data_IF_759575170823
#
_entry.id   IF_759575170823
#
_cell.length_a   1.000
_cell.length_b   1.000
_cell.length_c   1.000
_cell.angle_alpha   90.00
_cell.angle_beta   90.00
_cell.angle_gamma   90.00
#
_symmetry.space_group_name_H-M   'P 1'
#
loop_
_entity.id
_entity.type
_entity.pdbx_description
1 polymer ?
#
# COMPACT_ATOMS: atom_id res chain seq x y z
N UNK A 1 3.82 16.07 19.51
CA UNK A 1 4.64 14.86 19.86
C UNK A 1 6.19 15.34 19.23
N UNK A 2 7.27 14.80 19.67
CA UNK A 2 7.69 15.82 20.92
C UNK A 2 7.59 17.67 20.72
N UNK A 3 6.84 18.32 21.76
CA UNK A 3 7.08 20.02 21.16
C UNK A 3 8.64 20.20 21.52
N UNK A 4 8.41 21.22 20.29
CA UNK A 4 9.64 21.60 19.99
C UNK A 4 11.43 21.05 18.89
N UNK A 5 10.31 19.70 18.12
CA UNK A 5 11.54 19.42 17.23
C UNK A 5 11.04 20.08 15.99
N UNK A 6 12.25 21.32 15.82
CA UNK A 6 11.79 22.34 14.67
C UNK A 6 11.87 21.86 13.30
N UNK A 7 11.47 20.45 12.83
CA UNK A 7 11.45 19.99 11.32
C UNK A 7 10.02 19.14 11.79
N UNK A 8 8.89 19.40 11.17
CA UNK A 8 8.28 18.77 10.49
C UNK A 8 7.40 18.30 9.56
N UNK A 9 8.54 17.90 8.48
CA UNK A 9 9.00 17.85 7.37
C UNK A 9 8.92 16.16 7.78
N UNK A 10 8.18 15.70 6.88
CA UNK A 10 7.81 14.24 6.16
C UNK A 10 7.56 14.02 4.81
N UNK A 11 7.77 12.68 4.28
CA UNK A 11 8.21 12.62 2.55
C UNK A 11 6.88 11.94 2.52
N UNK A 12 5.34 12.20 3.17
CA UNK A 12 3.96 11.67 2.48
C UNK A 12 3.27 12.85 2.15
N UNK A 13 1.99 12.42 1.71
CA UNK A 13 1.06 12.97 1.10
C UNK A 13 -0.19 12.52 1.74
N UNK A 14 -1.44 12.84 1.83
CA UNK A 14 -2.17 12.97 1.81
C UNK A 14 -3.11 12.49 0.27
N UNK A 15 -4.23 11.64 0.25
CA UNK A 15 -4.30 10.82 -1.04
C UNK A 15 -5.92 10.73 -1.03
N UNK A 16 -7.12 12.05 -1.06
CA UNK A 16 -8.09 11.56 -0.87
C UNK A 16 -8.74 10.45 -1.98
N UNK A 17 -9.32 9.65 -2.02
CA UNK A 17 -10.39 8.55 -2.69
C UNK A 17 -11.15 9.17 -2.87
N UNK A 18 -12.76 9.20 -2.39
CA UNK A 18 -13.80 9.15 -2.64
C UNK A 18 -14.68 9.59 -0.91
N UNK A 19 -15.34 10.96 -0.92
CA UNK A 19 -15.33 11.45 0.50
C UNK A 19 -14.87 11.58 1.48
N UNK A 20 -15.35 11.15 2.51
CA UNK A 20 -14.14 11.15 3.30
C UNK A 20 -12.79 9.99 3.73
N UNK A 21 -12.95 9.19 2.44
CA UNK A 21 -11.55 7.93 2.33
C UNK A 21 -10.56 8.54 1.88
N UNK A 22 -9.41 8.29 3.03
CA UNK A 22 -8.03 9.01 1.97
C UNK A 22 -7.09 8.03 2.50
N UNK A 23 -6.02 8.01 2.18
CA UNK A 23 -4.50 7.28 2.72
C UNK A 23 -3.50 8.83 2.88
N UNK A 24 -2.45 7.72 3.73
CA UNK A 24 -1.64 8.32 3.55
C UNK A 24 -0.05 7.16 2.68
N UNK A 25 0.10 8.49 1.81
CA UNK A 25 1.00 7.84 0.95
C UNK A 25 2.64 8.11 1.09
N UNK A 26 3.17 7.48 1.60
CA UNK A 26 4.49 7.68 1.94
C UNK A 26 5.94 6.73 1.06
N UNK A 27 7.09 7.34 1.09
CA UNK A 27 8.17 6.31 1.30
C UNK A 27 8.52 5.07 2.18
N UNK A 28 9.04 4.44 2.01
CA UNK A 28 9.35 3.34 2.80
C UNK A 28 10.36 4.14 3.83
N UNK A 29 10.66 4.06 5.34
CA UNK A 29 11.30 4.49 6.18
C UNK A 29 12.61 4.68 6.14
N UNK A 30 13.71 5.27 5.74
CA UNK A 30 15.19 5.29 5.67
C UNK A 30 15.64 5.83 7.05
N UNK A 31 17.07 5.74 7.80
CA UNK A 31 17.48 5.15 8.54
C UNK A 31 17.25 6.51 9.48
N UNK A 32 17.24 7.60 9.26
CA UNK A 32 17.48 8.74 9.25
C UNK A 32 15.47 9.65 9.51
N UNK A 33 14.91 8.57 9.62
CA UNK A 33 13.29 8.69 9.02
C UNK A 33 12.23 7.96 10.03
N UNK A 34 12.75 7.06 10.37
CA UNK A 34 12.28 6.03 11.04
C UNK A 34 11.43 6.91 12.36
N UNK A 35 12.15 7.42 13.54
CA UNK A 35 11.07 8.13 14.13
C UNK A 35 10.41 9.63 13.62
N UNK A 36 10.51 9.83 12.18
CA UNK A 36 9.45 10.54 11.38
C UNK A 36 8.09 9.78 11.50
N UNK A 37 8.24 8.46 10.46
CA UNK A 37 7.13 7.43 10.71
C UNK A 37 5.92 7.22 11.62
N UNK A 38 7.30 6.73 12.97
CA UNK A 38 6.53 6.23 13.96
C UNK A 38 5.46 7.82 14.08
N UNK A 39 6.13 9.01 14.53
CA UNK A 39 5.58 9.94 14.68
C UNK A 39 4.73 10.50 14.27
N UNK A 40 4.29 10.20 12.48
CA UNK A 40 3.38 10.20 11.61
C UNK A 40 2.36 9.51 11.98
N UNK A 41 2.25 8.24 12.19
CA UNK A 41 1.40 7.21 12.71
C UNK A 41 0.90 7.57 13.81
N UNK A 42 1.06 7.66 14.93
CA UNK A 42 1.09 8.36 16.24
C UNK A 42 0.03 9.44 16.27
N UNK A 43 0.06 10.59 15.56
CA UNK A 43 0.02 12.12 15.77
C UNK A 43 -1.77 11.68 14.43
N UNK A 44 -1.58 11.22 13.63
CA UNK A 44 -2.73 10.87 12.59
C UNK A 44 -3.81 9.84 13.24
N UNK A 45 -3.10 8.73 14.38
CA UNK A 45 -4.02 7.88 14.57
C UNK A 45 -4.40 6.75 13.43
N UNK A 46 -3.14 6.39 13.19
CA UNK A 46 -3.57 5.84 11.83
C UNK A 46 -3.76 3.98 12.50
N UNK A 47 -4.49 3.60 12.09
CA UNK A 47 -5.14 2.09 12.69
C UNK A 47 -4.69 1.25 11.63
N UNK A 48 -3.79 1.56 10.54
CA UNK A 48 -3.52 0.31 9.54
C UNK A 48 -1.74 1.22 8.59
N UNK A 49 -1.10 0.35 8.60
CA UNK A 49 0.11 0.31 8.08
C UNK A 49 -0.01 -0.81 6.71
N UNK A 50 0.29 -0.26 5.37
CA UNK A 50 0.76 -1.64 4.24
C UNK A 50 1.83 -1.34 3.97
N UNK A 51 2.91 -2.33 3.74
CA UNK A 51 3.99 -2.32 3.67
C UNK A 51 4.46 -2.98 2.21
N UNK A 52 4.02 -2.10 1.03
CA UNK A 52 4.56 -3.31 -0.45
C UNK A 52 6.02 -3.31 -0.95
N UNK A 53 6.81 -3.79 -0.11
CA UNK A 53 8.23 -4.02 -0.48
C UNK A 53 8.57 -4.76 0.51
N UNK A 54 9.69 -5.35 0.18
CA UNK A 54 10.79 -6.24 1.38
C UNK A 54 11.86 -4.78 1.88
N UNK A 55 12.28 -5.14 2.89
CA UNK A 55 13.82 -4.28 3.51
C UNK A 55 14.79 -4.12 2.32
N UNK A 56 14.47 -5.73 2.08
CA UNK A 56 15.95 -5.73 0.82
C UNK A 56 15.43 -6.56 -0.78
N UNK A 57 15.56 -5.68 -1.72
CA UNK A 57 14.97 -6.57 -2.61
C UNK A 57 16.03 -6.62 -3.88
N UNK A 58 16.46 -7.72 -4.57
CA UNK A 58 17.72 -8.08 -5.74
C UNK A 58 19.02 -7.03 -4.63
N UNK A 59 19.25 -7.15 -3.89
CA UNK A 59 20.07 -6.68 -3.06
C UNK A 59 20.30 -5.40 -2.93
N UNK A 60 18.86 -4.79 -2.93
CA UNK A 60 19.18 -3.43 -3.01
C UNK A 60 18.37 -2.84 -1.78
N UNK A 61 18.70 -2.14 -1.12
CA UNK A 61 18.02 -1.55 0.23
C UNK A 61 16.49 -1.12 -0.06
N UNK A 62 15.48 -1.31 0.37
CA UNK A 62 14.22 -0.93 -0.27
C UNK A 62 13.37 0.29 1.17
N UNK A 63 13.61 -0.24 2.36
CA UNK A 63 13.18 0.28 3.85
C UNK A 63 14.16 -0.11 4.46
N UNK A 64 14.22 0.86 6.04
CA UNK A 64 14.10 0.29 6.79
C UNK A 64 13.45 -1.30 7.59
N UNK A 65 14.00 -1.89 8.28
CA UNK A 65 13.43 -2.78 9.42
C UNK A 65 12.46 -2.04 10.36
N UNK A 66 11.52 -0.84 10.46
CA UNK A 66 11.13 0.07 11.46
C UNK A 66 10.10 -0.53 12.13
N UNK A 67 9.78 -2.28 12.39
CA UNK A 67 8.94 -2.63 13.19
C UNK A 67 9.53 -3.97 14.14
N UNK A 68 9.26 -4.21 15.26
CA UNK A 68 9.43 -5.19 15.54
C UNK A 68 8.49 -7.13 15.28
N UNK A 69 9.80 -7.77 14.35
CA UNK A 69 9.29 -8.69 13.43
C UNK A 69 8.42 -9.95 13.97
N UNK A 70 8.75 -10.45 15.22
CA UNK A 70 8.18 -11.34 15.76
C UNK A 70 7.50 -10.96 16.84
N UNK A 71 6.37 -12.07 16.87
CA UNK A 71 5.28 -12.11 18.50
C UNK A 71 6.32 -11.78 19.45
N UNK A 72 5.66 -10.72 20.96
CA UNK A 72 6.64 -10.74 21.46
C UNK A 72 7.47 -9.14 21.38
N UNK A 73 8.11 -9.44 20.14
CA UNK A 73 9.65 -8.38 20.03
C UNK A 73 8.35 -6.96 20.17
N UNK A 74 9.81 -6.15 20.69
CA UNK A 74 9.50 -4.50 20.66
C UNK A 74 11.04 -4.13 20.64
N UNK A 75 10.65 -2.70 19.81
CA UNK A 75 11.90 -1.65 19.92
C UNK A 75 10.91 -0.53 19.87
N UNK A 76 11.99 0.65 20.84
CA UNK A 76 11.87 1.91 20.57
C UNK A 76 12.13 2.73 19.61
N UNK A 77 11.42 4.10 19.27
CA UNK A 77 11.51 4.78 17.78
C UNK A 77 11.15 6.14 18.44
N UNK A 78 12.06 7.44 18.70
CA UNK A 78 12.17 8.22 19.60
C UNK A 78 11.82 7.79 21.12
N UNK A 79 10.47 8.54 21.39
CA UNK A 79 9.34 8.17 22.77
C UNK A 79 8.63 6.88 22.81
N UNK A 80 8.54 6.68 21.60
CA UNK A 80 7.42 5.53 20.91
C UNK A 80 8.18 4.13 21.32
N UNK A 81 7.02 3.24 22.38
CA UNK A 81 7.24 1.58 22.03
C UNK A 81 6.44 1.16 21.51
N UNK A 82 7.03 0.35 20.43
CA UNK A 82 6.11 -0.23 19.54
C UNK A 82 6.73 -2.19 19.63
N UNK A 83 5.42 -2.65 20.12
CA UNK A 83 5.41 -3.61 20.26
C UNK A 83 4.48 -4.68 19.98
N UNK A 84 5.16 -5.82 18.87
CA UNK A 84 4.30 -6.51 18.20
C UNK A 84 3.57 -8.12 19.48
N UNK A 85 2.25 -7.41 19.06
CA UNK A 85 1.31 -8.42 19.61
C UNK A 85 0.89 -9.57 19.23
N UNK A 86 0.70 -9.73 18.25
CA UNK A 86 0.58 -11.02 17.19
C UNK A 86 1.01 -10.91 15.94
N UNK A 87 1.62 -12.32 15.22
CA UNK A 87 1.59 -12.01 13.59
C UNK A 87 0.93 -13.31 12.93
N UNK A 88 0.42 -12.92 11.53
CA UNK A 88 -0.59 -13.97 11.81
C UNK A 88 -0.23 -13.62 9.95
N UNK A 89 -0.01 -15.31 9.17
CA UNK A 89 0.53 -15.36 7.73
C UNK A 89 -1.10 -15.65 7.22
N UNK A 90 -1.38 -13.98 6.71
CA UNK A 90 -2.59 -14.11 5.84
C UNK A 90 -2.81 -15.17 4.19
N UNK A 91 -1.42 -15.35 3.89
CA UNK A 91 -1.34 -15.70 2.52
C UNK A 91 0.35 -15.92 2.49
N UNK A 92 0.42 -16.86 1.18
CA UNK A 92 2.47 -16.73 1.21
C UNK A 92 2.64 -15.17 0.82
N UNK A 93 3.81 -14.98 1.62
CA UNK A 93 4.45 -13.36 1.28
C UNK A 93 3.32 -12.36 1.81
N UNK A 94 2.42 -12.76 2.58
CA UNK A 94 1.44 -11.49 3.12
C UNK A 94 1.35 -12.19 4.13
N UNK A 95 1.60 -10.68 4.94
CA UNK A 95 1.81 -11.13 6.16
C UNK A 95 1.07 -9.92 7.26
N UNK A 96 -0.28 -10.19 8.37
CA UNK A 96 0.00 -9.04 9.42
C UNK A 96 -0.33 -9.32 10.41
N UNK A 97 0.76 -8.49 11.48
CA UNK A 97 1.04 -7.98 12.46
C UNK A 97 0.09 -6.74 13.21
N UNK A 98 -0.27 -7.29 14.62
CA UNK A 98 -0.72 -6.37 15.50
C UNK A 98 0.21 -5.79 16.37
N UNK A 99 0.28 -4.21 16.16
CA UNK A 99 1.54 -3.45 16.65
C UNK A 99 0.58 -2.89 17.88
N UNK A 100 0.97 -2.82 19.16
CA UNK A 100 0.79 -1.97 20.07
C UNK A 100 1.81 -0.57 20.52
N UNK A 101 1.74 0.58 19.99
CA UNK A 101 2.24 1.79 20.09
C UNK A 101 1.90 2.28 21.25
N UNK A 102 2.95 2.66 22.81
CA UNK A 102 2.82 3.03 23.56
C UNK A 102 3.50 4.24 23.69
N UNK A 103 3.17 5.17 24.69
CA UNK A 103 3.62 6.56 25.12
C UNK A 103 3.10 7.09 26.33
N UNK A 104 3.46 7.28 27.37
CA UNK A 104 3.27 8.49 28.22
C UNK A 104 2.19 7.93 28.77
N UNK A 105 1.88 6.44 29.01
CA UNK A 105 0.80 5.54 29.63
C UNK A 105 -0.62 5.86 28.28
N UNK A 106 -0.69 6.33 27.38
CA UNK A 106 -1.12 6.08 25.94
C UNK A 106 -0.61 4.71 25.42
N UNK A 107 -1.84 4.27 24.89
CA UNK A 107 -2.00 2.58 23.75
C UNK A 107 -2.32 3.64 22.86
N UNK A 108 -2.13 2.47 21.66
CA UNK A 108 -2.53 2.90 20.65
C UNK A 108 -2.41 1.39 19.35
N UNK A 109 -3.23 0.73 18.64
CA UNK A 109 -3.38 -0.26 18.26
C UNK A 109 -3.09 -0.09 16.70
N UNK A 110 -1.99 -0.91 15.72
CA UNK A 110 -2.13 -0.76 14.31
C UNK A 110 -1.57 -2.24 13.68
N UNK A 111 -3.02 -1.99 12.80
CA UNK A 111 -2.06 -3.43 12.08
C UNK A 111 -1.32 -3.21 10.74
N UNK A 112 -0.60 -4.10 10.88
CA UNK A 112 0.74 -3.53 9.81
C UNK A 112 0.34 -5.08 8.67
N UNK A 113 0.20 -4.71 7.65
CA UNK A 113 -0.16 -5.42 6.62
C UNK A 113 1.40 -5.27 5.78
N UNK A 114 1.97 -6.26 5.51
CA UNK A 114 3.15 -6.65 4.61
C UNK A 114 3.46 -7.42 3.38
N UNK A 115 3.45 -7.04 2.23
CA UNK A 115 2.80 -7.45 1.28
C UNK A 115 4.55 -7.92 0.56
N UNK A 116 5.26 -9.28 0.73
CA UNK A 116 6.77 -9.41 0.12
C UNK A 116 6.18 -9.70 -1.24
N UNK A 117 5.36 -10.30 -1.80
CA UNK A 117 5.10 -10.57 -3.17
C UNK A 117 5.11 -10.02 -4.13
N UNK A 118 4.73 -8.36 -4.38
CA UNK A 118 5.31 -8.15 -5.25
C UNK A 118 6.67 -7.11 -5.99
N UNK A 119 7.06 -7.83 -6.89
CA UNK A 119 8.26 -7.40 -7.36
C UNK A 119 8.51 -5.87 -7.74
N UNK A 120 9.62 -5.15 -7.19
CA UNK A 120 9.67 -3.67 -7.62
C UNK A 120 9.26 -3.08 -8.96
N UNK A 121 9.69 -3.88 -9.94
CA UNK A 121 9.35 -3.14 -11.32
C UNK A 121 9.03 -4.18 -12.24
N UNK A 122 7.68 -5.06 -11.26
CA UNK A 122 6.74 -6.22 -12.01
C UNK A 122 5.11 -5.96 -11.40
N UNK A 123 4.68 -6.99 -11.14
CA UNK A 123 3.43 -7.23 -10.48
C UNK A 123 3.02 -8.60 -10.20
N UNK A 124 2.56 -8.66 -9.07
CA UNK A 124 1.93 -9.77 -8.75
C UNK A 124 1.06 -10.72 -9.60
N UNK A 125 1.73 -12.20 -9.56
CA UNK A 125 0.73 -12.75 -10.52
C UNK A 125 -0.48 -13.34 -10.41
N UNK A 126 -0.44 -13.34 -8.71
CA UNK A 126 -1.69 -13.66 -8.21
C UNK A 126 -2.82 -11.96 -8.40
N UNK A 127 -3.32 -11.35 -9.32
CA UNK A 127 -4.23 -10.49 -9.20
C UNK A 127 -5.32 -10.12 -8.25
N UNK A 128 -5.31 -11.02 -7.89
CA UNK A 128 -6.81 -11.22 -7.12
C UNK A 128 -6.11 -10.83 -5.45
N UNK A 129 -5.14 -10.92 -4.98
CA UNK A 129 -4.76 -10.67 -3.85
C UNK A 129 -4.50 -9.04 -3.63
N UNK A 130 -4.97 -7.97 -4.72
CA UNK A 130 -4.69 -6.98 -4.69
C UNK A 130 -6.40 -6.46 -3.96
N UNK A 131 -7.03 -7.33 -5.05
CA UNK A 131 -8.44 -7.20 -4.13
C UNK A 131 -8.72 -7.40 -3.10
N UNK A 132 -8.19 -8.22 -2.46
CA UNK A 132 -7.87 -8.96 -0.98
C UNK A 132 -7.37 -7.92 -0.20
N UNK A 133 -6.32 -7.41 -0.62
CA UNK A 133 -5.79 -5.93 0.21
C UNK A 133 -6.18 -5.01 0.26
N UNK A 134 -7.51 -4.53 -0.53
CA UNK A 134 -7.67 -3.34 -0.91
C UNK A 134 -9.32 -3.48 0.11
N UNK A 135 -9.87 -4.53 0.15
CA UNK A 135 -10.88 -5.25 0.78
C UNK A 135 -10.34 -5.14 2.66
N UNK A 136 -9.73 -5.47 2.97
CA UNK A 136 -8.70 -5.62 4.28
C UNK A 136 -8.37 -4.18 5.18
N UNK A 137 -7.93 -3.11 3.48
CA UNK A 137 -7.50 -1.71 3.91
C UNK A 137 -8.66 -1.02 4.70
N UNK A 138 -9.76 -1.16 3.77
CA UNK A 138 -11.38 -0.29 4.11
C UNK A 138 -11.25 -0.35 5.57
N UNK A 139 -11.29 -1.33 6.36
CA UNK A 139 -11.77 -0.68 8.46
C UNK A 139 -10.43 -0.15 8.71
N UNK A 140 -9.19 -0.02 7.93
CA UNK A 140 -8.35 0.55 8.88
C UNK A 140 -7.89 2.06 8.39
N UNK A 141 -8.77 2.86 8.24
CA UNK A 141 -8.73 4.46 7.89
C UNK A 141 -8.47 5.23 9.10
N UNK A 142 -7.58 6.03 9.68
CA UNK A 142 -6.54 6.73 8.37
C UNK A 142 -5.33 5.25 8.10
N UNK A 143 -5.02 4.85 6.77
CA UNK A 143 -3.99 4.07 6.76
C UNK A 143 -3.47 4.48 6.22
N UNK A 144 -1.60 4.29 6.27
CA UNK A 144 -0.52 4.66 5.40
C UNK A 144 -0.15 3.47 4.38
N UNK A 145 0.38 3.93 3.14
CA UNK A 145 0.56 2.62 2.42
C UNK A 145 1.81 3.22 2.33
N UNK A 146 2.97 2.20 2.04
CA UNK A 146 4.05 2.71 1.40
C UNK A 146 4.87 1.53 0.60
N UNK A 147 5.46 1.83 -0.24
CA UNK A 147 6.88 0.89 -0.96
C UNK A 147 7.93 1.23 -0.66
N UNK A 148 8.78 1.58 -1.77
CA UNK A 148 10.35 1.97 -1.47
C UNK A 148 9.93 3.71 -1.61
N UNK A 149 9.70 3.80 -2.73
CA UNK A 149 9.50 5.59 -3.10
C UNK A 149 8.33 5.84 -2.87
N UNK A 150 7.36 5.34 -2.59
CA UNK A 150 6.12 5.50 -2.14
C UNK A 150 4.91 6.33 -3.59
N UNK A 151 5.26 5.09 -4.52
CA UNK A 151 4.87 6.20 -5.48
C UNK A 151 4.16 4.70 -6.76
N UNK A 152 5.13 3.89 -7.09
CA UNK A 152 4.50 2.73 -7.93
C UNK A 152 3.86 1.68 -7.58
N UNK A 153 3.91 1.02 -6.52
CA UNK A 153 3.20 -0.29 -5.60
C UNK A 153 2.12 0.87 -5.31
N UNK A 154 2.51 1.49 -4.28
CA UNK A 154 1.43 2.14 -4.08
C UNK A 154 0.34 2.76 -4.63
N UNK A 155 0.98 3.79 -5.47
CA UNK A 155 -0.10 4.48 -6.59
C UNK A 155 -0.90 3.50 -7.17
N UNK A 156 -0.50 2.16 -7.03
CA UNK A 156 -1.21 1.01 -8.05
C UNK A 156 -1.90 0.46 -6.85
N UNK A 157 -2.06 0.32 -5.91
CA UNK A 157 -2.96 -0.06 -4.80
C UNK A 157 -4.37 0.97 -4.58
N UNK A 158 -3.55 2.28 -4.38
CA UNK A 158 -4.59 3.06 -3.96
C UNK A 158 -5.36 3.29 -4.81
N UNK A 159 -4.99 3.88 -6.02
CA UNK A 159 -5.59 3.81 -7.74
C UNK A 159 -7.09 2.49 -7.63
N UNK A 160 -6.31 1.38 -7.86
CA UNK A 160 -7.43 0.47 -7.59
C UNK A 160 -8.58 0.30 -6.67
N UNK A 161 -8.57 0.99 -5.32
CA UNK A 161 -9.17 1.07 -4.28
C UNK A 161 -9.94 2.36 -5.19
N UNK A 162 -9.38 3.38 -4.96
CA UNK A 162 -9.79 5.05 -6.06
C UNK A 162 -10.91 4.44 -7.01
N UNK A 163 -9.91 3.79 -7.93
CA UNK A 163 -11.36 3.29 -9.01
C UNK A 163 -12.59 2.08 -8.77
N UNK A 164 -12.03 1.36 -8.05
CA UNK A 164 -13.07 0.92 -7.40
C UNK A 164 -14.58 1.45 -6.41
N UNK A 165 -14.12 2.34 -5.91
CA UNK A 165 -15.25 3.21 -5.30
C UNK A 165 -15.61 3.91 -5.68
N UNK A 166 -15.09 4.87 -7.00
CA UNK A 166 -15.75 5.68 -7.90
C UNK A 166 -17.02 4.50 -8.89
N UNK A 167 -16.50 3.56 -9.29
CA UNK A 167 -17.33 2.75 -9.71
C UNK A 167 -18.32 2.16 -8.95
N UNK A 168 -18.15 1.73 -7.68
CA UNK A 168 -19.19 1.88 -7.00
C UNK A 168 -20.07 2.72 -6.91
N UNK A 169 -20.33 4.00 -6.94
CA UNK A 169 -20.86 4.88 -7.09
C UNK A 169 -21.56 6.02 -8.14
N UNK A 170 -21.18 4.46 -9.07
CA UNK A 170 -21.87 5.15 -10.62
C UNK A 170 -20.97 5.91 -11.24
N UNK A 171 -19.75 6.84 -11.03
CA UNK A 171 -18.91 7.45 -11.76
C UNK A 171 -18.35 7.02 -13.15
N UNK A 172 -18.35 7.43 -13.81
CA UNK A 172 -17.70 7.13 -15.49
C UNK A 172 -16.59 8.10 -15.99
N UNK A 173 -15.37 7.10 -15.14
CA UNK A 173 -13.96 7.24 -15.47
C UNK A 173 -12.95 6.37 -15.98
N UNK A 174 -11.58 6.55 -16.34
CA UNK A 174 -11.07 5.65 -16.90
C UNK A 174 -9.74 5.61 -15.72
N UNK A 175 -9.36 3.99 -15.82
CA UNK A 175 -7.83 4.04 -15.18
C UNK A 175 -6.92 5.16 -15.33
N UNK A 176 -7.02 5.92 -16.50
CA UNK A 176 -6.21 7.11 -16.72
C UNK A 176 -6.41 7.87 -16.42
N UNK A 177 -7.28 8.58 -15.54
CA UNK A 177 -8.28 9.21 -15.34
C UNK A 177 -8.23 9.59 -13.85
N UNK A 178 -7.74 8.36 -12.80
CA UNK A 178 -7.11 7.91 -12.34
C UNK A 178 -5.66 8.11 -11.43
N UNK A 179 -5.05 8.05 -12.71
CA UNK A 179 -3.85 7.90 -12.01
C UNK A 179 -3.24 9.25 -12.82
N UNK A 180 -4.14 10.09 -13.79
CA UNK A 180 -4.19 11.58 -13.43
C UNK A 180 -4.59 12.36 -12.09
N UNK A 181 -5.69 11.74 -11.54
CA UNK A 181 -5.86 12.40 -10.25
C UNK A 181 -4.83 12.01 -9.05
N UNK A 182 -4.49 10.72 -9.12
CA UNK A 182 -3.00 10.27 -8.31
C UNK A 182 -1.83 11.00 -8.16
N UNK A 183 -2.02 11.70 -9.32
CA UNK A 183 -0.39 12.23 -9.64
C UNK A 183 -0.70 13.99 -9.12
N UNK A 184 -1.93 14.44 -9.08
CA UNK A 184 -2.23 15.39 -8.25
C UNK A 184 -1.84 15.66 -6.90
N UNK A 185 -2.11 14.43 -5.94
CA UNK A 185 -1.84 14.49 -4.90
C UNK A 185 -0.65 14.12 -4.37
N UNK A 186 0.05 12.67 -5.57
CA UNK A 186 1.18 12.22 -4.98
C UNK A 186 2.08 11.63 -6.68
N UNK A 187 2.89 13.01 -6.91
CA UNK A 187 3.57 13.29 -7.61
C UNK A 187 4.16 11.57 -8.33
N UNK A 188 4.18 11.22 -9.74
CA UNK A 188 5.03 10.03 -9.85
C UNK A 188 4.43 8.65 -9.94
N UNK A 189 2.87 8.82 -9.10
CA UNK A 189 2.07 7.76 -9.10
C UNK A 189 1.68 6.78 -10.19
N UNK A 190 1.71 5.69 -10.14
CA UNK A 190 2.12 4.60 -10.68
C UNK A 190 3.03 4.48 -12.04
N UNK A 191 4.43 4.35 -11.93
CA UNK A 191 5.39 4.72 -12.06
C UNK A 191 5.88 3.86 -13.73
N UNK A 192 4.82 2.81 -13.67
CA UNK A 192 5.31 2.02 -15.29
C UNK A 192 4.57 1.75 -16.07
N UNK A 193 4.42 1.03 -16.96
CA UNK A 193 3.75 0.85 -18.11
C UNK A 193 2.89 -0.09 -17.46
N UNK A 194 3.68 -1.33 -17.06
CA UNK A 194 3.41 -2.54 -16.47
C UNK A 194 2.40 -2.48 -15.44
N UNK A 195 3.01 -1.40 -14.38
CA UNK A 195 1.90 -1.41 -13.00
C UNK A 195 0.46 -0.50 -13.55
N UNK A 196 0.38 0.18 -14.80
CA UNK A 196 -0.88 0.53 -15.16
C UNK A 196 -1.45 -0.68 -16.19
N UNK A 197 -1.03 -1.44 -16.87
CA UNK A 197 -1.77 -1.78 -17.64
C UNK A 197 -2.20 -3.42 -16.70
N UNK A 198 -1.46 -3.40 -14.93
CA UNK A 198 -1.85 -4.76 -14.72
C UNK A 198 -3.42 -4.06 -13.93
N UNK A 199 -3.10 -2.45 -13.46
CA UNK A 199 -4.44 -2.34 -13.08
C UNK A 199 -5.75 -2.63 -13.69
N UNK A 200 -5.79 -2.65 -14.74
CA UNK A 200 -6.55 -3.02 -15.94
C UNK A 200 -6.57 -4.80 -15.59
N UNK A 201 -5.99 -5.52 -15.47
CA UNK A 201 -6.12 -6.60 -15.33
C UNK A 201 -6.74 -7.10 -14.07
N UNK A 202 -6.23 -6.49 -12.63
CA UNK A 202 -6.94 -6.31 -11.68
C UNK A 202 -8.51 -6.15 -11.90
N UNK A 203 -9.03 -5.06 -12.40
CA UNK A 203 -9.99 -4.69 -12.58
C UNK A 203 -10.90 -5.90 -13.42
N UNK A 204 -10.59 -6.18 -14.26
CA UNK A 204 -11.35 -7.49 -15.37
C UNK A 204 -11.53 -8.48 -14.28
N UNK A 205 -10.28 -9.23 -13.43
CA UNK A 205 -10.48 -9.81 -12.44
C UNK A 205 -11.39 -10.01 -12.23
N UNK A 206 -11.63 -8.49 -11.54
CA UNK A 206 -12.75 -8.12 -10.21
C UNK A 206 -14.27 -8.50 -10.89
N UNK A 207 -14.26 -8.19 -12.32
CA UNK A 207 -15.88 -7.66 -13.55
C UNK A 207 -15.94 -8.92 -13.80
N UNK A 208 -15.05 -10.14 -13.86
CA UNK A 208 -15.09 -11.85 -13.89
C UNK A 208 -15.59 -12.35 -12.71
N UNK A 209 -15.17 -11.86 -11.57
CA UNK A 209 -15.59 -12.84 -10.15
C UNK A 209 -16.86 -12.32 -9.93
N UNK A 210 -17.33 -10.78 -10.38
CA UNK A 210 -19.00 -10.36 -10.69
C UNK A 210 -19.88 -11.03 -11.86
N UNK A 211 -19.77 -11.24 -12.68
CA UNK A 211 -20.15 -12.07 -13.96
C UNK A 211 -20.42 -10.96 -14.71
N UNK A 212 -20.13 -9.85 -14.60
CA UNK A 212 -20.13 -8.52 -15.36
C UNK A 212 -19.81 -8.44 -16.83
N UNK A 213 -18.69 -8.90 -16.90
CA UNK A 213 -18.17 -9.45 -18.37
C UNK A 213 -18.12 -11.35 -18.47
N UNK A 214 -17.54 -11.62 -19.61
CA UNK A 214 -17.36 -12.90 -20.38
C UNK A 214 -16.20 -12.96 -20.44
N UNK A 215 -15.81 -14.33 -19.81
CA UNK A 215 -14.42 -14.13 -20.81
C UNK A 215 -14.07 -14.12 -22.11
N UNK A 216 -15.03 -14.50 -22.93
CA UNK A 216 -14.65 -14.41 -24.14
C UNK A 216 -14.44 -12.93 -24.39
N UNK A 217 -15.23 -11.99 -23.94
CA UNK A 217 -15.32 -10.22 -24.44
C UNK A 217 -13.86 -9.73 -23.46
N UNK A 218 -13.15 -10.57 -22.81
CA UNK A 218 -11.61 -10.03 -21.92
C UNK A 218 -10.88 -10.63 -22.91
N UNK A 219 -11.34 -11.79 -23.68
CA UNK A 219 -9.95 -12.87 -23.92
C UNK A 219 -8.61 -12.43 -24.50
N UNK A 220 -8.94 -11.12 -25.63
CA UNK A 220 -7.95 -10.36 -26.66
C UNK A 220 -7.01 -9.66 -25.58
N UNK A 221 -7.73 -9.23 -24.34
CA UNK A 221 -6.86 -8.51 -23.62
C UNK A 221 -6.08 -8.98 -22.79
N UNK A 222 -6.22 -10.10 -22.48
CA UNK A 222 -5.70 -11.09 -21.19
C UNK A 222 -4.66 -12.04 -22.40
N UNK A 223 -4.60 -11.97 -23.35
CA UNK A 223 -3.37 -12.72 -24.55
C UNK A 223 -2.55 -11.33 -24.80
N UNK A 224 -2.86 -10.19 -24.77
CA UNK A 224 -2.05 -9.44 -24.58
C UNK A 224 -1.66 -8.74 -23.63
N UNK A 225 -1.95 -9.05 -22.59
CA UNK A 225 -1.33 -8.66 -21.46
C UNK A 225 -0.24 -9.83 -20.91
N UNK A 226 -0.74 -11.13 -21.39
CA UNK A 226 0.01 -11.89 -21.14
C UNK A 226 1.45 -11.75 -22.06
N UNK A 227 1.66 -11.74 -22.81
CA UNK A 227 2.26 -11.39 -24.07
C UNK A 227 2.87 -10.40 -23.83
N UNK A 228 2.61 -9.05 -23.76
CA UNK A 228 3.27 -8.21 -22.45
C UNK A 228 4.17 -8.03 -21.53
N UNK A 229 3.64 -8.73 -20.84
CA UNK A 229 3.96 -8.95 -19.45
C UNK A 229 5.82 -10.01 -19.10
N UNK A 230 5.43 -11.19 -20.27
CA UNK A 230 6.44 -12.03 -21.04
C UNK A 230 7.75 -11.50 -21.50
N UNK A 231 6.91 -9.72 -22.05
CA UNK A 231 8.14 -9.30 -23.02
C UNK A 231 9.27 -8.30 -22.11
N UNK A 232 8.00 -8.03 -20.77
CA UNK A 232 8.83 -7.52 -19.73
C UNK A 232 9.86 -8.08 -19.06
N UNK A 233 9.94 -9.32 -19.03
CA UNK A 233 10.81 -10.28 -18.39
C UNK A 233 9.69 -11.41 -17.02
N UNK A 234 8.80 -11.45 -16.63
CA UNK A 234 8.00 -11.36 -15.72
C UNK A 234 7.57 -10.45 -14.88
#
# INVERSE_FOLDING_TARGET
WPPGHPNDYIHANWVPVHGEKRYICTQGPTEKTVEDFWRLVWQEKCRGIVMLCGVMELGKKKCEQYWPSQQGEQLTSGQLTIKNTKVHELEKMLVSSSLELSFQGQTHRVEHIIWNGWPDRGVPENHLACLRLVRKMAPLAPVVVHCSAGIGRTGTIVGLDMFQTNLYNGEKLSLADVVKELRVHRHGSVQTDVQFIYMHRVIFGLADNKKVVKEAEIAAFLAEYDAFIKSKGG
#
